data_IF_610427124698
#
_entry.id   IF_610427124698
#
_cell.length_a   1.000
_cell.length_b   1.000
_cell.length_c   1.000
_cell.angle_alpha   90.00
_cell.angle_beta   90.00
_cell.angle_gamma   90.00
#
_symmetry.space_group_name_H-M   'P 1'
#
loop_
_entity.id
_entity.type
_entity.pdbx_description
1 polymer ?
#
# COMPACT_ATOMS: atom_id res chain seq x y z
N UNK A 1 -9.10 -4.40 10.14
CA UNK A 1 -8.76 -5.85 9.95
C UNK A 1 -7.82 -6.12 10.84
N UNK A 2 -6.68 -5.35 11.41
CA UNK A 2 -5.48 -5.76 12.22
C UNK A 2 -6.63 -5.71 13.49
N UNK A 3 -6.78 -5.09 14.27
CA UNK A 3 -7.35 -5.12 15.72
C UNK A 3 -8.54 -6.07 15.36
N UNK A 4 -9.09 -6.79 14.84
CA UNK A 4 -9.60 -8.09 14.43
C UNK A 4 -9.27 -8.85 14.64
N UNK A 5 -8.47 -9.31 13.74
CA UNK A 5 -7.21 -10.45 13.74
C UNK A 5 -6.45 -10.90 15.00
N UNK A 6 -5.99 -9.47 16.28
CA UNK A 6 -5.36 -10.23 17.50
C UNK A 6 -6.48 -10.26 18.17
N UNK A 7 -7.61 -9.58 18.28
CA UNK A 7 -8.96 -10.32 19.20
C UNK A 7 -9.45 -11.35 19.12
N UNK A 8 -9.27 -11.82 17.73
CA UNK A 8 -9.57 -13.22 17.87
C UNK A 8 -8.47 -14.65 18.13
N UNK A 9 -7.38 -14.08 18.13
CA UNK A 9 -6.21 -14.79 17.80
C UNK A 9 -5.31 -14.64 19.14
N UNK A 10 -5.34 -14.05 19.86
CA UNK A 10 -4.98 -13.57 21.21
C UNK A 10 -5.83 -15.35 21.82
N UNK A 11 -6.89 -15.13 22.07
CA UNK A 11 -7.92 -15.82 23.11
C UNK A 11 -7.93 -17.49 22.77
N UNK A 12 -7.52 -17.59 21.23
CA UNK A 12 -7.86 -18.94 20.65
C UNK A 12 -6.00 -19.33 21.31
N UNK A 13 -5.12 -18.57 21.03
CA UNK A 13 -3.54 -19.25 21.32
C UNK A 13 -3.06 -19.26 23.12
N UNK A 14 -4.30 -18.09 23.68
CA UNK A 14 -4.02 -18.39 25.12
C UNK A 14 -4.57 -19.92 25.74
N UNK A 15 -6.05 -20.25 25.21
CA UNK A 15 -6.64 -21.42 25.44
C UNK A 15 -5.77 -22.54 25.27
N UNK A 16 -5.22 -22.57 23.99
CA UNK A 16 -4.35 -23.76 23.61
C UNK A 16 -3.21 -23.94 24.53
N UNK A 17 -2.52 -22.78 25.04
CA UNK A 17 -1.22 -22.85 25.41
C UNK A 17 -1.22 -23.31 27.01
N UNK A 18 -2.77 -22.62 27.32
CA UNK A 18 -3.29 -23.51 28.51
C UNK A 18 -3.43 -25.25 28.72
N UNK A 19 -4.02 -25.16 27.81
CA UNK A 19 -4.17 -26.87 27.03
C UNK A 19 -3.35 -27.60 26.94
N UNK A 20 -2.13 -26.96 26.65
CA UNK A 20 -1.19 -27.40 26.37
C UNK A 20 -0.14 -27.64 27.89
N UNK A 21 -0.30 -26.96 28.37
CA UNK A 21 0.24 -26.52 29.96
C UNK A 21 -0.53 -27.71 31.13
N UNK A 22 -1.92 -27.62 30.46
CA UNK A 22 -2.61 -28.29 32.39
C UNK A 22 -3.00 -29.77 31.90
N UNK A 23 -2.47 -30.20 30.19
CA UNK A 23 -2.60 -31.79 29.90
C UNK A 23 -1.56 -32.72 29.34
N UNK A 24 -0.48 -31.73 29.57
CA UNK A 24 0.64 -32.64 28.94
C UNK A 24 0.75 -33.15 27.48
N UNK A 25 0.27 -32.38 26.52
CA UNK A 25 -0.01 -32.83 25.12
C UNK A 25 1.57 -33.07 24.94
N UNK A 26 1.33 -33.77 23.71
CA UNK A 26 2.92 -34.42 23.43
C UNK A 26 3.30 -33.40 22.47
N UNK A 27 3.69 -32.49 22.28
CA UNK A 27 4.37 -31.36 21.13
C UNK A 27 5.35 -32.28 20.19
N UNK A 28 6.02 -32.80 21.17
CA UNK A 28 7.42 -33.30 20.30
C UNK A 28 6.94 -34.27 19.12
N UNK A 29 5.73 -35.28 19.87
CA UNK A 29 5.16 -36.52 19.04
C UNK A 29 4.64 -35.54 17.41
N UNK A 30 3.84 -34.59 17.94
CA UNK A 30 3.21 -33.63 17.09
C UNK A 30 4.43 -33.21 15.90
N UNK A 31 5.33 -32.88 16.19
CA UNK A 31 6.38 -32.54 15.48
C UNK A 31 6.91 -33.50 14.37
N UNK A 32 7.34 -35.06 15.15
CA UNK A 32 7.87 -36.13 14.58
C UNK A 32 6.34 -36.30 13.78
N UNK A 33 5.36 -36.12 13.75
CA UNK A 33 4.23 -36.73 12.79
C UNK A 33 4.24 -36.01 11.40
N UNK A 34 4.21 -34.53 11.64
CA UNK A 34 4.68 -34.25 10.30
C UNK A 34 5.42 -34.05 9.55
N UNK A 35 6.67 -34.76 10.35
CA UNK A 35 7.78 -35.23 8.98
C UNK A 35 7.92 -36.79 9.03
N UNK A 36 7.08 -37.36 9.09
CA UNK A 36 6.56 -38.67 8.88
C UNK A 36 5.71 -38.64 6.88
N UNK A 37 4.96 -37.76 6.87
CA UNK A 37 3.99 -37.90 6.45
C UNK A 37 4.72 -36.26 5.21
N UNK A 38 5.70 -36.50 5.04
CA UNK A 38 6.58 -34.93 4.10
C UNK A 38 6.07 -34.70 3.07
N UNK A 39 5.18 -35.42 1.95
CA UNK A 39 4.86 -35.32 0.97
C UNK A 39 3.58 -34.28 1.54
N UNK A 40 2.43 -34.57 2.10
CA UNK A 40 0.89 -34.27 2.40
C UNK A 40 1.43 -32.71 3.38
N UNK A 41 2.74 -32.58 3.88
CA UNK A 41 2.70 -31.39 4.59
C UNK A 41 3.42 -30.30 4.04
N UNK A 42 4.65 -31.08 2.84
CA UNK A 42 4.94 -30.08 2.09
C UNK A 42 4.13 -29.51 1.18
N UNK A 43 3.24 -30.56 0.24
CA UNK A 43 2.17 -29.64 -0.47
C UNK A 43 1.20 -28.62 0.38
N UNK A 44 0.54 -29.19 1.39
CA UNK A 44 -0.51 -27.77 2.22
C UNK A 44 0.81 -26.83 2.88
N UNK A 45 1.96 -26.88 3.40
CA UNK A 45 2.83 -25.62 3.72
C UNK A 45 3.06 -24.83 2.51
N UNK A 46 3.15 -26.01 1.29
CA UNK A 46 3.30 -24.82 -0.07
C UNK A 46 1.55 -24.05 -0.43
N UNK A 47 0.91 -24.69 -0.04
CA UNK A 47 -0.12 -23.71 -0.11
C UNK A 47 -0.36 -22.84 0.21
N UNK A 48 -0.10 -23.03 1.89
CA UNK A 48 -0.16 -21.99 2.87
C UNK A 48 0.74 -21.02 2.77
N UNK A 49 1.89 -20.82 2.16
CA UNK A 49 2.82 -19.90 2.03
C UNK A 49 2.57 -19.05 0.79
N UNK A 50 2.01 -20.04 -0.25
CA UNK A 50 1.75 -18.85 -1.55
C UNK A 50 0.60 -18.02 -1.15
N UNK A 51 -0.40 -18.12 -0.19
CA UNK A 51 -1.61 -17.80 0.04
C UNK A 51 -0.88 -16.35 0.83
N UNK A 52 -0.25 -16.86 1.82
CA UNK A 52 0.92 -15.88 3.03
C UNK A 52 1.45 -14.96 2.24
N UNK A 53 1.99 -15.31 1.48
CA UNK A 53 3.07 -14.70 0.37
C UNK A 53 2.31 -13.55 -0.78
N UNK A 54 0.84 -13.95 -1.09
CA UNK A 54 0.03 -12.90 -2.14
C UNK A 54 -0.50 -12.02 -0.70
N UNK A 55 -1.21 -12.80 0.18
CA UNK A 55 -1.48 -11.52 1.38
C UNK A 55 -0.61 -10.55 1.88
N UNK A 56 0.58 -10.83 1.84
CA UNK A 56 1.37 -9.87 2.64
C UNK A 56 1.96 -9.08 1.25
N UNK A 57 1.93 -9.67 -0.03
CA UNK A 57 2.31 -8.51 -1.25
C UNK A 57 0.80 -7.12 -1.24
N UNK A 58 -0.27 -8.35 -1.52
CA UNK A 58 -1.39 -7.49 -1.35
C UNK A 58 -1.19 -6.04 -0.38
N UNK A 59 -1.25 -6.33 0.87
CA UNK A 59 -1.32 -5.49 1.69
C UNK A 59 0.28 -4.68 1.96
N UNK A 60 1.63 -4.75 1.06
CA UNK A 60 2.45 -4.33 1.08
C UNK A 60 1.95 -3.27 -0.38
N UNK A 61 1.27 -3.75 -1.16
CA UNK A 61 0.79 -2.49 -2.42
C UNK A 61 0.08 -1.65 -2.02
N UNK A 62 -0.86 -2.09 -1.32
CA UNK A 62 -1.85 -0.98 -0.75
C UNK A 62 -1.44 0.31 0.58
N UNK A 63 -0.45 -0.20 1.32
CA UNK A 63 0.14 0.40 2.36
C UNK A 63 1.40 0.79 1.25
N UNK A 64 1.92 0.75 0.08
CA UNK A 64 2.73 1.36 -0.42
C UNK A 64 1.73 3.01 -1.39
N UNK A 65 0.69 2.89 -1.86
CA UNK A 65 0.24 3.68 -2.17
C UNK A 65 -0.45 4.66 -1.34
N UNK A 66 -0.95 3.87 -0.30
CA UNK A 66 -0.97 5.00 0.92
C UNK A 66 -0.13 5.90 1.19
N UNK A 67 1.23 5.46 1.50
CA UNK A 67 2.39 5.78 1.63
C UNK A 67 2.76 7.09 1.09
N UNK A 68 2.58 7.13 -0.12
CA UNK A 68 2.93 7.91 -1.12
C UNK A 68 2.19 8.69 -1.38
N UNK A 69 0.61 8.62 -1.36
CA UNK A 69 0.02 9.89 -1.48
C UNK A 69 -0.01 10.83 0.27
N UNK A 70 -0.23 10.18 1.03
CA UNK A 70 -0.24 10.22 2.57
C UNK A 70 1.12 11.37 2.93
N UNK A 71 2.24 10.85 2.60
CA UNK A 71 3.53 11.34 2.24
C UNK A 71 3.60 12.72 1.92
N UNK A 72 2.96 13.07 0.76
CA UNK A 72 2.39 14.53 0.09
C UNK A 72 2.38 15.52 0.57
N UNK A 73 0.83 15.57 1.62
CA UNK A 73 0.70 16.43 1.67
C UNK A 73 1.04 16.81 3.24
N UNK A 74 1.14 18.14 3.64
CA UNK A 74 1.54 18.65 4.88
C UNK A 74 0.42 19.39 5.28
N UNK A 75 0.53 19.54 6.79
CA UNK A 75 -0.41 19.93 7.64
C UNK A 75 -0.50 21.55 8.18
N UNK A 76 0.24 21.88 7.41
CA UNK A 76 0.38 23.71 7.27
C UNK A 76 0.26 24.32 5.72
N UNK A 77 -0.24 23.52 4.92
CA UNK A 77 -0.80 23.39 3.82
C UNK A 77 -2.19 23.52 3.17
N UNK A 78 -2.17 24.22 2.22
CA UNK A 78 -3.83 24.03 1.82
C UNK A 78 -3.43 23.98 0.27
N UNK A 79 -4.29 23.18 -0.62
CA UNK A 79 -4.51 23.00 -2.06
C UNK A 79 -6.06 24.26 -2.15
N UNK A 80 -5.75 24.95 -3.14
CA UNK A 80 -7.33 25.86 -3.88
C UNK A 80 -7.13 25.52 -5.48
N UNK A 81 -8.45 24.86 -5.20
CA UNK A 81 -9.24 25.00 -6.70
C UNK A 81 -10.74 24.81 -6.82
N UNK A 82 -10.89 25.39 -8.54
CA UNK A 82 -12.64 25.36 -8.61
C UNK A 82 -13.38 24.88 -8.09
N UNK A 83 -14.07 25.15 -7.44
CA UNK A 83 -15.57 24.26 -6.13
C UNK A 83 -15.96 23.37 -7.59
N UNK A 84 -16.15 21.94 -6.80
CA UNK A 84 -16.14 21.00 -6.89
C UNK A 84 -15.34 20.22 -8.16
N UNK A 85 -14.03 21.18 -8.22
CA UNK A 85 -12.89 19.70 -8.81
C UNK A 85 -12.62 18.91 -8.29
N UNK A 86 -12.64 17.48 -8.55
CA UNK A 86 -11.97 16.52 -7.68
C UNK A 86 -10.68 16.67 -7.45
N UNK A 87 -9.97 16.81 -8.50
CA UNK A 87 -8.73 17.26 -8.88
C UNK A 87 -8.11 17.95 -9.96
N UNK A 88 -6.79 18.16 -9.40
CA UNK A 88 -6.30 19.09 -10.21
C UNK A 88 -6.45 19.53 -11.79
N UNK A 89 -6.20 18.04 -12.41
CA UNK A 89 -6.45 18.30 -13.80
C UNK A 89 -7.95 18.81 -14.73
N UNK A 90 -8.79 18.53 -13.73
CA UNK A 90 -10.09 19.30 -14.13
C UNK A 90 -10.41 20.53 -13.20
N UNK A 91 -9.45 21.11 -12.63
CA UNK A 91 -9.62 22.15 -11.88
C UNK A 91 -9.02 23.41 -12.92
N UNK A 92 -9.66 24.97 -13.01
CA UNK A 92 -9.12 26.38 -13.32
C UNK A 92 -9.64 27.08 -12.65
N UNK A 93 -8.08 27.53 -11.99
CA UNK A 93 -8.34 29.02 -11.40
C UNK A 93 -7.50 30.33 -12.30
N UNK A 94 -8.37 31.23 -12.42
CA UNK A 94 -8.12 32.32 -13.11
C UNK A 94 -7.04 33.55 -12.48
N UNK A 95 -6.12 34.30 -13.15
CA UNK A 95 -5.13 34.41 -12.96
C UNK A 95 -5.38 36.25 -11.75
N UNK A 96 -7.05 36.10 -12.01
CA UNK A 96 -7.12 37.30 -11.09
C UNK A 96 -7.53 36.77 -9.50
N UNK A 97 -8.10 35.46 -9.65
CA UNK A 97 -8.84 34.62 -8.51
C UNK A 97 -7.28 34.66 -7.47
N UNK A 98 -6.12 34.08 -8.60
CA UNK A 98 -4.77 33.29 -7.98
C UNK A 98 -4.11 35.06 -7.66
N UNK A 99 -4.42 35.57 -7.73
CA UNK A 99 -3.78 37.03 -7.45
C UNK A 99 -4.12 37.33 -5.70
N UNK A 100 -5.72 37.12 -6.28
CA UNK A 100 -6.48 37.91 -4.73
C UNK A 100 -5.62 36.75 -3.42
N UNK A 101 -6.10 35.72 -3.84
CA UNK A 101 -5.72 34.54 -2.86
C UNK A 101 -3.99 34.54 -2.42
N UNK A 102 -2.76 35.36 -3.31
CA UNK A 102 -1.70 35.29 -2.64
C UNK A 102 -1.49 36.54 -2.04
N UNK A 103 -2.35 37.74 -1.92
CA UNK A 103 -2.47 38.79 -0.66
C UNK A 103 -2.86 38.51 0.28
N UNK A 104 -3.47 37.16 0.48
CA UNK A 104 -4.44 36.31 1.89
C UNK A 104 -3.59 37.14 3.30
N UNK A 105 -4.11 37.38 4.27
CA UNK A 105 -3.11 37.93 5.28
C UNK A 105 -2.74 36.58 6.44
N UNK A 106 -3.40 35.55 6.39
CA UNK A 106 -3.15 34.14 7.13
C UNK A 106 -1.94 33.70 6.32
N UNK A 107 -1.34 33.78 5.10
CA UNK A 107 -0.58 33.14 4.43
C UNK A 107 1.06 33.42 4.77
N UNK A 108 1.88 32.54 4.87
CA UNK A 108 3.28 32.23 4.92
C UNK A 108 3.91 32.86 4.16
N UNK A 109 5.25 34.00 5.05
CA UNK A 109 6.38 34.60 4.06
C UNK A 109 8.00 34.39 4.19
N UNK A 110 7.93 33.80 3.81
CA UNK A 110 9.74 34.04 3.57
C UNK A 110 10.79 34.96 2.80
N UNK A 111 12.17 35.09 2.68
CA UNK A 111 13.11 36.48 2.77
C UNK A 111 12.85 36.44 1.20
N UNK A 112 12.03 35.45 0.43
CA UNK A 112 11.86 35.14 -1.35
C UNK A 112 10.15 36.04 -1.47
N UNK A 113 9.25 36.05 -0.30
CA UNK A 113 8.10 36.15 -0.44
C UNK A 113 6.99 35.78 0.23
N UNK A 114 5.92 35.44 -0.44
CA UNK A 114 4.54 34.65 -0.11
C UNK A 114 4.48 33.47 -0.28
N UNK A 115 4.95 32.38 0.27
CA UNK A 115 4.59 31.11 0.22
C UNK A 115 2.87 31.03 -0.41
N UNK A 116 3.24 30.96 -1.72
CA UNK A 116 2.12 30.77 -2.80
C UNK A 116 2.17 30.29 -3.77
N UNK A 117 2.30 28.85 -4.45
CA UNK A 117 2.29 28.57 -5.75
C UNK A 117 1.35 28.61 -6.66
N UNK A 118 0.78 29.08 -7.54
CA UNK A 118 0.21 28.85 -8.35
C UNK A 118 0.98 27.83 -9.61
N UNK A 119 0.09 26.90 -10.12
CA UNK A 119 0.44 24.95 -10.35
C UNK A 119 -0.50 25.43 -11.11
N UNK A 120 0.67 24.82 -12.86
CA UNK A 120 -0.29 24.00 -14.36
C UNK A 120 -0.21 22.53 -13.91
N UNK A 121 -1.12 21.46 -13.89
CA UNK A 121 -1.09 20.02 -14.06
C UNK A 121 -1.57 19.72 -15.00
N UNK A 122 -0.76 18.99 -16.36
CA UNK A 122 -1.60 18.20 -16.86
C UNK A 122 -0.96 16.80 -17.04
N UNK A 123 -1.50 16.07 -17.87
CA UNK A 123 -0.62 14.78 -18.18
C UNK A 123 -0.75 14.50 -19.87
N UNK A 124 0.59 13.56 -19.99
CA UNK A 124 0.89 13.40 -21.38
C UNK A 124 1.34 11.95 -21.27
N UNK A 125 1.18 11.64 -22.27
CA UNK A 125 2.19 10.81 -22.90
C UNK A 125 3.80 9.89 -23.25
N UNK A 126 4.15 9.32 -22.70
CA UNK A 126 5.93 8.82 -23.00
C UNK A 126 5.76 7.63 -23.28
N UNK A 127 6.36 7.30 -24.26
CA UNK A 127 7.18 6.51 -24.36
C UNK A 127 8.23 5.68 -23.16
N UNK A 128 8.55 4.01 -22.93
CA UNK A 128 9.07 3.96 -21.86
C UNK A 128 10.48 3.15 -22.70
N UNK A 129 11.46 2.94 -22.00
CA UNK A 129 12.76 3.03 -22.81
C UNK A 129 12.88 1.56 -22.61
N UNK A 130 12.49 0.61 -22.45
CA UNK A 130 12.22 -0.47 -22.59
C UNK A 130 11.49 -1.38 -24.23
N UNK A 131 10.76 -0.33 -24.69
CA UNK A 131 9.66 -0.48 -25.66
C UNK A 131 8.64 -1.24 -25.03
N UNK A 132 7.81 -1.47 -23.95
CA UNK A 132 7.00 -2.01 -23.35
C UNK A 132 5.18 -0.63 -23.74
N UNK A 133 5.62 -0.09 -24.78
CA UNK A 133 4.58 0.89 -25.18
C UNK A 133 4.67 2.41 -24.31
N UNK A 134 3.24 3.18 -24.83
CA UNK A 134 3.46 4.49 -23.70
C UNK A 134 3.03 4.52 -22.53
N UNK A 135 3.12 5.37 -21.49
CA UNK A 135 1.75 5.19 -20.41
C UNK A 135 1.88 6.92 -19.71
N UNK A 136 0.51 6.87 -19.42
CA UNK A 136 0.55 8.95 -18.90
C UNK A 136 1.33 9.47 -17.76
N UNK A 137 2.16 10.52 -18.07
CA UNK A 137 2.83 11.09 -16.83
C UNK A 137 2.73 12.12 -16.99
N UNK A 138 2.28 12.55 -15.13
CA UNK A 138 2.19 13.99 -14.84
C UNK A 138 3.26 14.66 -15.20
N UNK A 139 2.86 15.94 -15.43
CA UNK A 139 4.13 17.04 -15.91
C UNK A 139 3.28 18.35 -14.82
N UNK A 140 3.37 18.75 -13.70
CA UNK A 140 3.61 20.24 -12.86
C UNK A 140 4.50 21.07 -12.97
N UNK A 141 3.91 22.05 -13.81
CA UNK A 141 4.17 23.61 -14.28
C UNK A 141 3.78 24.20 -12.45
N UNK A 142 5.13 24.51 -11.70
CA UNK A 142 4.96 25.29 -10.69
C UNK A 142 6.19 26.45 -10.60
N UNK A 143 5.77 27.35 -9.61
CA UNK A 143 6.78 28.73 -9.37
C UNK A 143 7.84 28.07 -8.15
N UNK A 144 8.89 29.04 -8.17
CA UNK A 144 9.95 28.85 -6.90
C UNK A 144 9.37 28.49 -6.13
N UNK A 145 8.32 29.18 -5.06
CA UNK A 145 8.07 29.01 -4.11
C UNK A 145 7.33 27.22 -4.03
N UNK A 146 6.80 26.81 -4.72
CA UNK A 146 6.25 25.68 -4.93
C UNK A 146 7.11 24.50 -4.57
N UNK A 147 8.32 24.73 -5.16
CA UNK A 147 9.79 23.96 -4.52
C UNK A 147 9.76 23.69 -3.37
N UNK A 148 10.16 25.48 -2.72
CA UNK A 148 10.53 25.77 -1.58
C UNK A 148 9.71 25.04 -0.07
N UNK A 149 7.82 24.90 -0.78
CA UNK A 149 7.37 24.50 -0.16
C UNK A 149 7.09 23.02 0.20
N UNK A 150 7.76 22.09 -0.87
CA UNK A 150 7.95 20.97 -0.66
C UNK A 150 9.44 20.37 -0.11
N UNK A 151 9.56 20.79 0.89
CA UNK A 151 10.72 20.45 1.84
C UNK A 151 11.33 18.73 1.88
N UNK A 152 10.28 17.72 1.57
CA UNK A 152 10.90 16.39 1.53
C UNK A 152 11.40 16.34 -0.04
N UNK A 153 11.14 17.26 -1.01
CA UNK A 153 12.19 16.63 -2.05
C UNK A 153 12.94 17.50 -2.56
N UNK A 154 14.63 16.84 -3.25
CA UNK A 154 15.50 17.36 -2.68
C UNK A 154 15.94 16.62 -4.32
N UNK A 155 16.97 17.62 -4.36
CA UNK A 155 17.50 18.13 -5.72
C UNK A 155 19.03 16.54 -5.60
N UNK A 156 19.21 15.58 -6.39
CA UNK A 156 20.05 14.61 -5.97
C UNK A 156 21.41 15.37 -7.70
N UNK A 157 20.88 15.81 -8.49
CA UNK A 157 21.83 15.88 -9.75
C UNK A 157 21.44 17.10 -9.88
N UNK A 158 22.45 17.95 -11.07
CA UNK A 158 22.35 18.80 -11.51
C UNK A 158 21.31 19.95 -10.70
N UNK A 159 20.92 21.02 -11.34
CA UNK A 159 20.03 22.26 -10.65
C UNK A 159 18.26 21.92 -11.01
N UNK A 160 17.69 22.87 -10.40
CA UNK A 160 16.54 23.40 -10.33
C UNK A 160 16.30 23.90 -11.64
N UNK A 161 14.92 23.58 -12.23
CA UNK A 161 14.59 24.92 -13.71
C UNK A 161 15.03 26.38 -13.62
N UNK A 162 14.91 26.84 -14.40
CA UNK A 162 14.61 28.67 -14.62
C UNK A 162 13.46 28.34 -15.04
N UNK A 163 12.77 29.28 -14.24
CA UNK A 163 11.06 29.69 -14.43
C UNK A 163 10.99 30.31 -15.72
N UNK A 164 11.95 31.16 -16.37
CA UNK A 164 11.74 31.75 -17.68
C UNK A 164 12.13 30.77 -18.81
N UNK A 165 12.64 29.54 -18.52
CA UNK A 165 13.74 28.54 -19.58
C UNK A 165 12.44 27.36 -19.66
N UNK A 166 12.55 26.95 -20.98
CA UNK A 166 11.54 25.57 -20.82
C UNK A 166 12.46 24.62 -20.57
N UNK A 167 12.59 24.35 -19.07
CA UNK A 167 13.64 23.00 -18.74
C UNK A 167 12.84 22.34 -17.67
N UNK A 168 13.22 20.79 -17.61
CA UNK A 168 12.51 19.98 -16.84
C UNK A 168 13.81 19.83 -15.64
N UNK A 169 12.97 19.43 -14.47
CA UNK A 169 13.83 18.34 -13.39
C UNK A 169 12.94 17.16 -13.42
N UNK A 170 13.48 16.50 -13.50
CA UNK A 170 12.54 14.78 -13.06
C UNK A 170 13.13 13.91 -11.97
N UNK A 171 12.13 13.35 -11.52
CA UNK A 171 12.52 12.77 -10.24
C UNK A 171 13.10 11.41 -10.49
N UNK A 172 14.25 10.90 -10.25
CA UNK A 172 14.65 9.68 -10.05
C UNK A 172 14.31 8.52 -10.37
N UNK A 173 12.92 8.25 -10.41
CA UNK A 173 12.06 6.65 -10.60
C UNK A 173 11.73 7.05 -11.73
N UNK A 174 11.85 7.95 -12.60
CA UNK A 174 11.76 8.07 -14.02
C UNK A 174 12.42 8.19 -14.82
N UNK A 175 13.64 8.94 -14.56
CA UNK A 175 15.02 9.11 -15.02
C UNK A 175 15.66 8.20 -15.98
N UNK A 176 14.96 6.81 -15.68
CA UNK A 176 16.25 5.68 -16.52
C UNK A 176 14.88 4.86 -17.25
N UNK A 177 13.36 5.00 -17.03
CA UNK A 177 12.44 4.64 -17.51
C UNK A 177 11.78 5.06 -18.73
N UNK A 178 11.77 6.25 -18.86
CA UNK A 178 11.20 6.70 -20.13
C UNK A 178 12.41 7.44 -21.05
N UNK A 179 12.23 7.43 -22.33
CA UNK A 179 13.06 7.53 -23.42
C UNK A 179 13.09 9.51 -23.18
N UNK A 180 14.45 10.01 -22.99
CA UNK A 180 14.70 11.65 -23.27
C UNK A 180 14.40 12.11 -21.62
N UNK A 181 14.53 11.07 -20.83
CA UNK A 181 14.05 12.08 -19.30
C UNK A 181 15.93 11.89 -18.73
N UNK A 182 16.90 11.47 -19.22
CA UNK A 182 18.03 11.37 -18.54
C UNK A 182 18.77 13.12 -18.49
N UNK A 183 19.44 12.66 -17.11
CA UNK A 183 20.09 14.06 -17.16
C UNK A 183 20.94 14.43 -18.47
N UNK A 184 20.58 15.51 -18.82
CA UNK A 184 21.47 16.29 -20.42
C UNK A 184 20.66 15.84 -21.19
N UNK A 185 19.82 15.39 -21.15
CA UNK A 185 18.75 14.76 -22.68
C UNK A 185 17.86 15.85 -22.62
N UNK A 186 16.67 15.82 -23.75
CA UNK A 186 15.46 16.63 -23.65
C UNK A 186 14.54 15.85 -24.48
N UNK A 187 13.31 16.00 -23.81
CA UNK A 187 12.19 15.41 -23.85
C UNK A 187 11.17 16.99 -24.97
N UNK A 188 11.10 16.34 -25.75
CA UNK A 188 10.25 17.12 -27.08
C UNK A 188 8.95 16.90 -27.07
N UNK A 189 8.16 18.19 -26.44
CA UNK A 189 6.24 17.96 -26.04
C UNK A 189 5.91 18.82 -26.49
N UNK A 190 4.40 19.70 -26.80
CA UNK A 190 3.68 20.53 -27.05
C UNK A 190 4.65 21.37 -28.30
N UNK A 191 4.99 21.14 -29.56
CA UNK A 191 6.21 21.54 -30.17
C UNK A 191 7.52 22.28 -29.62
N UNK A 192 7.95 21.99 -28.21
CA UNK A 192 9.15 22.97 -27.87
C UNK A 192 9.87 21.56 -27.24
N UNK A 193 11.56 21.66 -27.53
CA UNK A 193 12.18 21.21 -26.55
C UNK A 193 12.81 21.74 -25.18
N UNK A 194 12.64 20.45 -24.01
CA UNK A 194 12.74 20.40 -22.79
C UNK A 194 13.81 19.72 -22.38
N UNK A 195 14.99 20.52 -22.39
CA UNK A 195 16.19 20.10 -21.48
C UNK A 195 15.78 19.35 -20.04
N UNK A 196 16.54 18.39 -19.62
CA UNK A 196 16.46 17.79 -18.53
C UNK A 196 17.57 18.42 -17.60
N UNK A 197 17.58 19.08 -16.68
CA UNK A 197 18.52 20.22 -16.00
C UNK A 197 18.71 19.67 -14.83
N UNK A 198 18.14 18.99 -14.06
CA UNK A 198 18.56 18.13 -12.70
C UNK A 198 17.43 16.70 -12.51
N UNK A 199 17.71 16.12 -11.82
CA UNK A 199 17.25 14.81 -11.00
C UNK A 199 17.19 15.11 -9.70
N UNK A 200 15.80 15.02 -9.28
CA UNK A 200 15.24 15.04 -7.43
C UNK A 200 15.11 13.83 -6.97
N UNK A 201 14.48 13.47 -5.67
CA UNK A 201 14.40 12.60 -5.29
C UNK A 201 13.08 12.89 -3.98
N UNK A 202 11.92 11.98 -3.93
CA UNK A 202 11.23 12.98 -3.23
C UNK A 202 10.13 11.83 -2.11
N UNK A 203 11.46 11.06 -2.18
CA UNK A 203 11.60 9.65 -0.82
C UNK A 203 10.21 9.11 -0.83
N UNK A 204 10.17 9.06 -1.74
CA UNK A 204 8.42 7.92 -2.02
C UNK A 204 7.11 8.71 -2.07
N UNK A 205 6.95 9.88 -2.02
CA UNK A 205 5.57 10.78 -2.47
C UNK A 205 5.07 10.67 -3.85
N UNK A 206 4.05 11.08 -3.91
CA UNK A 206 3.74 11.11 -5.33
C UNK A 206 4.41 11.88 -6.39
N UNK A 207 5.14 12.62 -5.29
CA UNK A 207 5.74 14.00 -6.78
C UNK A 207 7.18 12.96 -7.40
N UNK A 208 7.64 11.99 -7.27
CA UNK A 208 8.45 10.91 -7.61
C UNK A 208 7.73 10.56 -9.19
N UNK A 209 6.72 10.44 -9.03
CA UNK A 209 6.02 10.34 -10.42
C UNK A 209 5.63 11.50 -11.23
N UNK A 210 5.88 12.89 -10.81
CA UNK A 210 5.72 13.90 -11.52
C UNK A 210 7.01 14.05 -11.65
N UNK A 211 7.48 15.43 -13.47
CA UNK A 211 7.98 15.80 -13.63
C UNK A 211 7.91 17.13 -13.67
N UNK A 212 8.95 18.12 -13.30
CA UNK A 212 8.26 19.36 -13.41
C UNK A 212 9.16 20.27 -13.73
N UNK A 213 8.92 21.78 -14.16
CA UNK A 213 9.07 22.90 -15.35
C UNK A 213 8.50 24.01 -14.34
N UNK A 214 8.70 25.04 -14.92
CA UNK A 214 8.37 26.18 -14.73
C UNK A 214 7.09 26.25 -15.31
N UNK A 215 6.02 27.01 -14.35
CA UNK A 215 4.21 27.46 -14.63
C UNK A 215 4.29 28.13 -15.97
N UNK A 216 4.96 29.13 -15.80
CA UNK A 216 4.21 30.24 -17.03
C UNK A 216 4.79 29.45 -18.71
N UNK A 217 5.97 28.76 -18.54
CA UNK A 217 6.64 28.10 -19.87
C UNK A 217 5.48 26.59 -20.18
N UNK A 218 5.00 26.12 -19.20
CA UNK A 218 3.69 24.83 -19.26
C UNK A 218 2.45 25.38 -19.76
N UNK A 219 2.09 26.52 -19.59
CA UNK A 219 0.95 26.86 -19.67
C UNK A 219 1.35 27.63 -21.21
N UNK A 220 2.25 28.40 -21.05
CA UNK A 220 2.54 28.50 -23.00
C UNK A 220 2.74 27.42 -23.87
N UNK A 221 2.99 26.46 -23.39
CA UNK A 221 3.07 25.52 -24.12
C UNK A 221 1.68 24.39 -25.07
N UNK A 222 0.73 24.46 -23.17
CA UNK A 222 -0.29 23.58 -23.38
C UNK A 222 -1.15 24.85 -23.82
N UNK A 223 -0.79 26.01 -24.45
CA UNK A 223 -2.05 27.49 -24.46
C UNK A 223 -3.19 27.39 -23.37
N UNK A 224 -2.54 27.11 -22.30
CA UNK A 224 -3.59 27.56 -20.98
C UNK A 224 -3.20 28.73 -20.74
N UNK A 225 -5.03 29.31 -20.16
CA UNK A 225 -4.88 30.90 -19.61
C UNK A 225 -5.07 31.00 -18.40
N UNK A 226 -5.32 29.70 -17.57
CA UNK A 226 -5.89 29.34 -15.98
C UNK A 226 -5.17 28.49 -15.35
N UNK A 227 -4.77 28.76 -14.50
CA UNK A 227 -3.72 27.51 -13.73
C UNK A 227 -4.68 26.29 -13.08
N UNK A 228 -4.20 25.52 -12.76
CA UNK A 228 -4.66 23.98 -12.19
C UNK A 228 -4.88 23.93 -10.65
N UNK A 229 -4.54 24.80 -9.99
CA UNK A 229 -4.47 24.98 -8.18
C UNK A 229 -3.72 25.84 -7.96
N UNK A 230 -3.64 26.34 -6.75
CA UNK A 230 -2.97 27.57 -5.71
C UNK A 230 -2.73 26.46 -4.31
N UNK A 231 -1.01 26.26 -4.38
CA UNK A 231 -0.70 25.57 -3.42
C UNK A 231 -0.32 26.69 -2.80
N UNK A 232 -0.75 26.98 -1.23
CA UNK A 232 -0.83 27.85 -0.28
C UNK A 232 0.00 27.36 1.45
N UNK A 233 0.35 27.45 1.96
CA UNK A 233 1.51 27.54 3.23
C UNK A 233 0.89 28.73 3.78
N UNK A 234 0.19 28.08 5.31
CA UNK A 234 -0.33 29.17 6.12
C UNK A 234 0.95 29.65 7.51
N UNK A 235 0.68 30.88 8.17
CA UNK A 235 1.84 31.16 9.11
C UNK A 235 1.37 30.52 10.04
N UNK A 236 0.17 30.14 10.47
CA UNK A 236 -0.01 29.55 11.50
C UNK A 236 -1.02 28.00 11.37
N UNK A 237 -0.61 27.09 11.31
CA UNK A 237 -1.16 25.82 10.96
C UNK A 237 -2.62 25.87 11.60
N UNK A 238 -3.03 26.59 12.63
CA UNK A 238 -4.28 26.36 13.45
C UNK A 238 -5.19 26.86 12.87
N UNK A 239 -4.98 27.85 12.09
CA UNK A 239 -5.95 28.73 10.85
C UNK A 239 -5.87 28.34 9.82
N UNK A 240 -5.84 26.84 9.48
CA UNK A 240 -6.32 26.41 8.17
C UNK A 240 -7.38 26.28 7.58
N UNK A 241 -8.72 25.75 9.16
CA UNK A 241 -10.10 25.49 9.13
C UNK A 241 -10.73 27.56 8.42
N UNK A 242 -10.01 28.37 9.15
CA UNK A 242 -10.11 29.89 9.15
C UNK A 242 -10.09 29.71 7.90
N UNK A 243 -9.01 29.75 7.10
CA UNK A 243 -8.34 30.17 5.86
C UNK A 243 -9.45 29.28 4.87
N UNK A 244 -9.78 27.82 5.11
CA UNK A 244 -11.01 27.17 4.24
C UNK A 244 -12.09 28.02 4.15
N UNK A 245 -12.57 28.33 5.31
CA UNK A 245 -13.88 28.77 5.55
C UNK A 245 -13.92 30.24 4.78
N UNK A 246 -13.08 31.33 4.67
CA UNK A 246 -12.69 32.48 3.89
C UNK A 246 -12.80 32.16 2.55
N UNK A 247 -11.94 31.13 1.91
CA UNK A 247 -11.99 31.11 0.65
C UNK A 247 -13.40 30.43 0.17
N UNK A 248 -13.95 29.11 1.16
CA UNK A 248 -15.41 28.99 0.51
C UNK A 248 -16.64 30.00 0.43
N UNK A 249 -16.43 30.97 1.82
CA UNK A 249 -17.62 31.80 2.02
C UNK A 249 -17.87 33.06 0.30
N UNK A 250 -15.91 33.16 -0.08
CA UNK A 250 -15.86 34.23 -0.99
C UNK A 250 -17.05 33.57 -2.36
N UNK A 251 -18.14 33.85 -2.35
CA UNK A 251 -18.87 33.37 -3.71
C UNK A 251 -18.45 33.49 -4.95
N UNK A 252 -18.18 35.15 -4.73
CA UNK A 252 -17.19 35.57 -6.25
C UNK A 252 -15.66 34.55 -6.87
N UNK A 253 -15.14 33.90 -6.04
CA UNK A 253 -14.21 32.86 -6.60
C UNK A 253 -14.64 32.14 -7.01
N UNK A 254 -15.79 31.51 -6.37
CA UNK A 254 -15.75 30.16 -6.93
C UNK A 254 -15.23 29.11 -6.70
N UNK A 255 -14.14 29.15 -5.76
CA UNK A 255 -13.01 28.44 -4.91
C UNK A 255 -13.46 27.23 -3.95
N UNK A 256 -12.79 26.23 -3.95
CA UNK A 256 -12.77 25.38 -2.66
C UNK A 256 -11.11 25.09 -2.00
N UNK A 257 -11.37 25.27 -0.93
CA UNK A 257 -9.63 25.18 -0.48
C UNK A 257 -9.76 23.52 0.30
N UNK A 258 -8.98 22.98 0.33
CA UNK A 258 -8.84 21.90 1.06
C UNK A 258 -7.63 21.79 1.75
N UNK A 259 -7.32 21.00 3.32
CA UNK A 259 -6.02 21.05 3.37
C UNK A 259 -5.36 20.26 2.45
N UNK A 260 -4.12 19.99 2.55
CA UNK A 260 -3.16 19.26 1.49
C UNK A 260 -3.22 17.67 1.65
N UNK A 261 -3.04 17.74 3.26
CA UNK A 261 -3.46 16.25 3.92
C UNK A 261 -4.22 15.63 3.30
N UNK A 262 -5.58 16.45 3.41
CA UNK A 262 -6.99 16.02 3.47
C UNK A 262 -7.12 15.67 1.67
N UNK A 263 -6.64 16.23 0.74
CA UNK A 263 -6.55 15.93 -0.96
C UNK A 263 -6.01 14.31 -1.18
N UNK A 264 -4.64 15.03 -0.45
CA UNK A 264 -3.66 13.57 -0.85
C UNK A 264 -4.52 12.26 -0.31
N UNK A 265 -5.53 12.48 1.14
CA UNK A 265 -6.17 11.56 1.60
C UNK A 265 -7.32 10.65 0.69
N UNK A 266 -7.72 12.04 0.14
CA UNK A 266 -8.98 11.67 -0.91
C UNK A 266 -8.04 10.78 -2.30
N UNK A 267 -7.31 11.11 -2.67
CA UNK A 267 -6.46 10.65 -3.84
C UNK A 267 -6.51 9.15 -3.95
N UNK A 268 -5.56 8.72 -1.89
CA UNK A 268 -5.40 7.69 -1.95
C UNK A 268 -6.75 6.34 -1.78
N UNK A 269 -8.51 7.06 -2.27
CA UNK A 269 -9.68 6.17 -2.24
C UNK A 269 -9.47 5.79 -3.69
N UNK A 270 -9.26 6.49 -4.90
CA UNK A 270 -8.91 5.97 -6.51
C UNK A 270 -7.90 4.46 -6.25
N UNK A 271 -7.28 4.20 -5.27
CA UNK A 271 -6.74 2.87 -5.40
C UNK A 271 -7.29 1.57 -4.74
N UNK A 272 -9.22 2.24 -4.12
CA UNK A 272 -9.71 1.21 -3.68
C UNK A 272 -10.05 0.41 -4.25
N UNK A 273 -10.50 -0.02 -5.45
CA UNK A 273 -10.70 -0.53 -6.22
C UNK A 273 -9.93 -1.85 -6.72
N UNK A 274 -8.30 -1.52 -6.39
CA UNK A 274 -7.51 -2.49 -6.72
C UNK A 274 -7.36 -3.30 -5.19
N UNK A 275 -7.53 -2.84 -4.38
CA UNK A 275 -7.89 -3.18 -2.62
C UNK A 275 -8.78 -4.57 -2.72
N UNK A 276 -9.93 -3.63 -3.48
CA UNK A 276 -11.32 -4.43 -3.35
C UNK A 276 -10.88 -6.09 -3.92
N UNK A 277 -10.30 -5.68 -5.19
CA UNK A 277 -9.56 -7.59 -6.01
C UNK A 277 -8.99 -8.08 -5.55
N UNK A 278 -7.94 -6.67 -4.99
CA UNK A 278 -6.96 -7.88 -3.58
C UNK A 278 -7.40 -8.38 -2.51
N UNK A 279 -8.42 -8.25 -1.97
CA UNK A 279 -8.96 -8.34 -0.59
C UNK A 279 -9.84 -10.02 -0.96
N UNK A 280 -10.68 -9.71 -2.24
CA UNK A 280 -11.62 -10.53 -2.92
C UNK A 280 -10.48 -11.85 -3.32
N UNK A 281 -9.49 -11.82 -4.19
CA UNK A 281 -8.52 -12.72 -4.35
C UNK A 281 -7.71 -13.38 -2.98
N UNK A 282 -7.46 -12.39 -2.22
CA UNK A 282 -7.09 -13.19 -0.92
C UNK A 282 -8.00 -13.84 -0.24
N UNK A 283 -9.56 -13.68 -0.21
CA UNK A 283 -10.42 -14.53 0.43
C UNK A 283 -10.76 -15.80 -0.04
N UNK A 284 -10.48 -15.57 -1.46
CA UNK A 284 -10.74 -17.08 -2.11
C UNK A 284 -9.38 -17.87 -1.95
N UNK A 285 -8.40 -17.87 -1.89
CA UNK A 285 -7.05 -18.23 -1.36
C UNK A 285 -7.09 -18.92 -0.32
N UNK A 286 -7.59 -17.60 0.82
CA UNK A 286 -8.19 -18.63 1.90
C UNK A 286 -8.54 -19.33 2.10
N UNK A 287 -9.71 -19.34 1.68
CA UNK A 287 -10.74 -20.40 1.71
C UNK A 287 -9.69 -22.03 0.90
N UNK A 288 -9.41 -21.72 0.03
CA UNK A 288 -8.84 -22.78 -0.47
C UNK A 288 -7.75 -23.63 0.10
N UNK A 289 -6.97 -22.95 0.78
CA UNK A 289 -6.09 -22.95 2.01
C UNK A 289 -6.69 -23.74 3.16
N UNK A 290 -7.49 -23.12 3.70
CA UNK A 290 -7.90 -23.30 4.93
C UNK A 290 -8.91 -25.04 4.44
N UNK A 291 -9.44 -25.34 3.67
CA UNK A 291 -9.91 -26.27 2.98
C UNK A 291 -8.74 -27.65 2.56
N UNK A 292 -7.53 -27.13 1.62
CA UNK A 292 -6.11 -27.77 2.00
C UNK A 292 -5.71 -28.18 3.27
N UNK A 293 -5.80 -27.54 4.21
CA UNK A 293 -5.27 -27.54 5.73
C UNK A 293 -6.36 -28.71 6.07
N UNK A 294 -7.16 -28.44 6.38
CA UNK A 294 -8.56 -29.65 6.66
C UNK A 294 -8.42 -30.87 5.58
N UNK A 295 -8.14 -30.73 4.49
CA UNK A 295 -8.29 -32.26 3.78
C UNK A 295 -6.64 -32.88 4.67
N UNK A 296 -5.67 -32.43 4.55
CA UNK A 296 -4.63 -32.79 4.86
C UNK A 296 -4.64 -33.45 6.72
N UNK A 297 -5.23 -32.57 7.60
CA UNK A 297 -5.47 -33.16 8.79
C UNK A 297 -6.68 -33.79 8.92
N UNK A 298 -7.48 -34.07 7.98
CA UNK A 298 -8.47 -35.49 8.10
C UNK A 298 -7.53 -36.53 7.42
N UNK A 299 -6.74 -36.56 6.64
CA UNK A 299 -6.24 -37.40 6.38
C UNK A 299 -5.40 -38.21 7.60
N UNK A 300 -4.23 -37.32 8.08
CA UNK A 300 -3.23 -37.66 9.71
C UNK A 300 -4.63 -38.03 10.31
N UNK A 301 -5.65 -37.87 10.30
CA UNK A 301 -6.52 -38.22 11.55
C UNK A 301 -6.88 -39.51 11.41
N UNK A 302 -7.28 -39.62 10.15
CA UNK A 302 -7.75 -41.15 9.06
C UNK A 302 -6.91 -42.24 9.46
N UNK A 303 -5.40 -42.28 9.29
CA UNK A 303 -3.97 -42.63 9.29
C UNK A 303 -3.70 -43.09 10.33
N UNK A 304 -4.51 -42.81 11.69
CA UNK A 304 -3.86 -42.54 13.43
C UNK A 304 -4.88 -42.97 14.51
N UNK A 305 -5.89 -43.41 13.22
CA UNK A 305 -7.26 -44.15 13.96
C UNK A 305 -7.12 -44.88 15.30
N UNK A 306 -6.15 -45.65 14.97
CA UNK A 306 -5.93 -46.85 16.00
C UNK A 306 -5.00 -46.19 17.53
N UNK A 307 -4.26 -45.25 17.25
CA UNK A 307 -3.16 -44.31 17.86
C UNK A 307 -4.02 -43.90 18.84
N UNK A 308 -5.12 -42.93 17.88
CA UNK A 308 -6.22 -42.47 18.93
C UNK A 308 -6.89 -43.33 19.67
N UNK A 309 -7.26 -44.54 19.53
CA UNK A 309 -8.55 -45.56 20.15
C UNK A 309 -7.37 -45.79 21.09
N UNK A 310 -5.92 -46.13 21.61
CA UNK A 310 -4.88 -46.49 22.68
C UNK A 310 -4.80 -45.23 23.38
N UNK A 311 -4.61 -43.90 23.10
CA UNK A 311 -4.66 -43.26 23.77
C UNK A 311 -5.69 -43.00 24.73
N UNK A 312 -7.07 -43.06 24.05
CA UNK A 312 -8.54 -42.87 24.47
C UNK A 312 -8.30 -44.19 25.28
N UNK A 313 -8.16 -45.61 25.23
CA UNK A 313 -8.10 -46.52 26.15
C UNK A 313 -7.38 -46.24 27.43
N UNK A 314 -5.84 -45.74 27.20
CA UNK A 314 -5.27 -45.32 28.39
C UNK A 314 -5.62 -43.85 29.29
N UNK A 315 -7.10 -43.55 29.23
CA UNK A 315 -7.43 -42.41 29.82
C UNK A 315 -6.97 -40.64 29.59
N UNK A 316 -6.96 -40.81 28.24
CA UNK A 316 -6.43 -39.30 27.80
C UNK A 316 -7.79 -39.27 27.24
N UNK A 317 -7.95 -37.46 27.34
CA UNK A 317 -9.59 -36.59 27.81
C UNK A 317 -9.78 -36.53 26.37
N UNK A 318 -10.75 -36.00 25.55
CA UNK A 318 -11.44 -35.64 24.23
C UNK A 318 -10.74 -34.62 24.08
N UNK A 319 -10.78 -33.39 25.09
CA UNK A 319 -10.04 -31.96 25.01
C UNK A 319 -8.38 -32.42 24.20
N UNK A 320 -8.06 -33.21 25.31
CA UNK A 320 -6.64 -33.27 24.89
C UNK A 320 -6.11 -34.16 23.60
N UNK A 321 -6.48 -34.92 23.09
CA UNK A 321 -6.92 -35.58 21.82
C UNK A 321 -6.84 -34.14 20.51
N UNK A 322 -7.91 -33.16 20.83
CA UNK A 322 -9.01 -31.93 20.14
C UNK A 322 -7.46 -30.91 20.36
N UNK A 323 -7.20 -31.05 21.22
CA UNK A 323 -6.05 -29.74 21.65
C UNK A 323 -4.65 -30.57 20.82
N UNK A 324 -4.03 -31.82 20.74
CA UNK A 324 -3.02 -31.99 20.23
C UNK A 324 -3.10 -32.10 18.39
N UNK A 325 -4.34 -32.46 18.12
CA UNK A 325 -4.56 -31.94 16.50
C UNK A 325 -4.58 -30.64 16.19
N UNK A 326 -5.03 -29.57 17.10
CA UNK A 326 -4.85 -28.74 17.13
C UNK A 326 -3.44 -28.02 16.81
N UNK A 327 -2.70 -28.09 17.75
CA UNK A 327 -1.21 -27.64 17.76
C UNK A 327 -0.54 -28.18 16.44
N UNK A 328 -1.15 -29.71 16.10
CA UNK A 328 -0.35 -29.83 14.82
C UNK A 328 -1.30 -29.42 13.42
N UNK A 329 -1.96 -28.69 12.86
CA UNK A 329 -2.69 -27.80 12.38
C UNK A 329 -1.99 -26.51 12.55
N UNK A 330 -1.95 -25.57 13.51
CA UNK A 330 -1.07 -24.69 14.15
C UNK A 330 0.24 -24.47 13.30
N UNK A 331 1.23 -25.66 13.96
CA UNK A 331 2.44 -26.14 13.36
C UNK A 331 2.53 -26.02 12.35
N UNK A 332 1.75 -26.93 11.11
CA UNK A 332 1.78 -26.93 10.03
C UNK A 332 1.51 -25.21 9.21
N UNK A 333 0.65 -24.47 9.52
CA UNK A 333 0.10 -23.47 9.11
C UNK A 333 1.14 -22.52 9.73
N UNK A 334 2.02 -22.53 10.24
CA UNK A 334 2.96 -21.78 11.03
C UNK A 334 4.31 -21.84 10.16
N UNK A 335 4.42 -22.98 9.80
CA UNK A 335 5.91 -23.18 8.82
C UNK A 335 5.43 -22.76 7.82
N UNK A 336 4.08 -22.94 6.94
CA UNK A 336 3.60 -22.51 5.70
C UNK A 336 3.53 -20.63 5.70
N UNK A 337 3.17 -20.45 6.85
CA UNK A 337 3.37 -19.12 6.71
C UNK A 337 4.25 -18.10 7.29
N UNK A 338 5.58 -18.63 7.94
CA UNK A 338 7.05 -18.07 7.78
C UNK A 338 7.58 -18.34 6.61
N UNK A 339 7.53 -19.95 6.01
CA UNK A 339 7.76 -19.68 4.23
C UNK A 339 7.31 -18.42 3.35
N UNK A 340 5.89 -18.24 3.63
CA UNK A 340 5.24 -17.47 2.77
C UNK A 340 5.56 -15.38 3.37
N UNK A 341 6.17 -15.46 4.31
CA UNK A 341 5.67 -14.12 4.59
C UNK A 341 7.90 -13.96 3.96
N UNK A 342 8.70 -15.23 3.97
CA UNK A 342 9.89 -14.82 3.57
C UNK A 342 9.85 -14.82 2.06
N UNK A 343 8.85 -15.52 1.72
CA UNK A 343 8.90 -15.79 0.29
C UNK A 343 8.46 -14.20 -0.63
N UNK A 344 7.56 -13.50 0.19
CA UNK A 344 7.31 -11.83 -0.20
C UNK A 344 7.94 -10.91 0.03
N UNK A 345 9.60 -11.62 0.71
CA UNK A 345 10.79 -10.73 0.52
C UNK A 345 10.96 -10.33 -0.93
N UNK A 346 11.16 -11.51 -1.31
CA UNK A 346 11.48 -11.48 -2.98
C UNK A 346 10.65 -10.11 -3.92
N UNK A 347 9.38 -9.42 -3.65
CA UNK A 347 9.19 -8.43 -3.71
C UNK A 347 9.33 -7.45 -3.14
N UNK A 348 10.43 -6.99 -2.19
CA UNK A 348 10.61 -6.37 -1.54
C UNK A 348 11.51 -5.11 -2.35
N UNK A 349 10.93 -3.52 -2.26
CA UNK A 349 11.75 -2.86 -3.09
C UNK A 349 11.76 -3.12 -4.52
N UNK A 350 10.71 -4.02 -5.35
CA UNK A 350 10.18 -4.10 -6.39
C UNK A 350 9.67 -2.51 -6.55
N UNK A 351 10.15 -1.74 -7.82
CA UNK A 351 9.09 -0.63 -8.04
C UNK A 351 8.10 -0.91 -9.45
N UNK A 352 7.04 -0.61 -8.94
CA UNK A 352 5.83 -1.25 -9.46
C UNK A 352 5.33 0.12 -9.97
N UNK A 353 3.89 0.17 -11.00
CA UNK A 353 3.40 1.51 -11.17
C UNK A 353 1.93 1.35 -11.02
N UNK A 354 1.07 1.95 -10.68
CA UNK A 354 0.02 1.67 -11.24
C UNK A 354 -1.05 3.37 -11.73
N UNK A 355 -2.12 2.90 -12.73
CA UNK A 355 -2.87 3.87 -12.79
C UNK A 355 -3.51 4.60 -11.81
N UNK A 356 -3.48 6.23 -11.68
CA UNK A 356 -4.54 6.75 -10.85
C UNK A 356 -5.41 6.88 -11.65
N UNK A 357 -6.76 6.13 -11.10
CA UNK A 357 -7.81 6.72 -12.01
C UNK A 357 -8.77 7.69 -12.25
N UNK A 358 -8.79 8.88 -11.26
CA UNK A 358 -8.85 10.20 -11.08
C UNK A 358 -8.06 11.02 -12.30
N UNK A 359 -6.66 11.17 -12.25
CA UNK A 359 -5.86 11.95 -12.98
C UNK A 359 -5.39 11.12 -14.36
N UNK A 360 -5.74 9.66 -14.45
CA UNK A 360 -5.15 8.90 -15.65
C UNK A 360 -3.55 9.03 -15.70
N UNK A 361 -2.80 9.39 -14.52
CA UNK A 361 -1.90 9.69 -14.86
C UNK A 361 -0.99 8.07 -14.22
N UNK A 362 0.42 7.91 -14.30
CA UNK A 362 1.15 6.48 -13.68
C UNK A 362 1.51 7.24 -12.05
N UNK A 363 1.20 6.33 -11.17
CA UNK A 363 1.71 6.66 -9.63
C UNK A 363 2.88 5.38 -9.61
N UNK A 364 3.88 5.93 -9.81
CA UNK A 364 5.14 4.72 -9.17
C UNK A 364 5.48 4.15 -7.70
N UNK A 365 5.76 3.34 -6.98
CA UNK A 365 5.55 2.93 -5.79
C UNK A 365 6.66 1.50 -6.04
N UNK A 366 6.70 1.46 -4.21
CA UNK A 366 7.91 0.65 -4.46
C UNK A 366 7.03 -0.71 -3.48
N UNK A 367 7.14 -1.97 -3.71
CA UNK A 367 6.61 -2.89 -1.83
C UNK A 367 7.95 -2.47 -1.37
N UNK A 368 7.07 -2.46 -0.15
CA UNK A 368 7.81 -1.76 1.04
C UNK A 368 7.34 -3.33 2.00
N UNK A 369 8.26 -4.52 2.20
CA UNK A 369 7.71 -5.48 2.88
C UNK A 369 8.80 -5.59 4.41
N UNK A 370 7.74 -4.75 5.64
CA UNK A 370 7.88 -4.47 7.04
C UNK A 370 7.74 -6.00 7.48
N UNK A 371 8.68 -5.64 8.71
CA UNK A 371 8.77 -6.99 9.93
C UNK A 371 7.35 -6.88 10.41
N UNK A 372 6.20 -5.74 10.49
CA UNK A 372 5.11 -5.69 10.82
C UNK A 372 4.36 -6.29 9.74
N UNK A 373 4.43 -5.84 8.48
CA UNK A 373 3.61 -7.19 7.65
C UNK A 373 3.90 -8.17 7.46
N UNK A 374 5.00 -8.90 7.80
CA UNK A 374 5.46 -10.56 7.57
C UNK A 374 4.69 -10.79 8.64
N UNK A 375 4.51 -10.54 10.65
CA UNK A 375 4.15 -10.96 11.39
C UNK A 375 2.55 -10.71 11.04
N UNK A 376 1.68 -10.05 10.48
CA UNK A 376 0.40 -9.85 10.26
C UNK A 376 0.36 -11.46 9.09
N UNK A 377 1.22 -11.56 8.37
CA UNK A 377 1.00 -12.72 7.17
C UNK A 377 1.25 -14.31 8.35
N UNK A 378 2.50 -14.22 9.15
CA UNK A 378 2.40 -15.14 9.82
C UNK A 378 1.20 -15.25 11.11
N UNK A 379 0.41 -14.13 11.72
CA UNK A 379 -0.58 -14.48 12.18
C UNK A 379 -1.94 -14.61 11.53
N UNK A 380 -2.06 -14.25 10.28
CA UNK A 380 -3.12 -14.61 9.28
C UNK A 380 -2.90 -16.39 9.25
N UNK A 381 -2.00 -16.73 8.80
CA UNK A 381 -1.74 -18.60 8.76
C UNK A 381 -2.05 -19.46 9.92
N UNK A 382 -1.70 -18.35 11.41
CA UNK A 382 -2.08 -19.26 12.61
C UNK A 382 -3.66 -19.25 12.61
N UNK A 383 -4.35 -18.33 12.02
CA UNK A 383 -5.66 -18.45 11.92
C UNK A 383 -6.46 -19.25 11.15
N UNK A 384 -6.03 -19.15 9.87
CA UNK A 384 -5.71 -20.66 8.53
C UNK A 384 -5.82 -21.73 9.56
N UNK A 385 -4.72 -22.05 10.53
CA UNK A 385 -4.11 -23.27 11.05
C UNK A 385 -6.01 -23.60 12.18
N UNK A 386 -6.13 -22.72 12.83
CA UNK A 386 -6.93 -22.58 13.45
C UNK A 386 -8.24 -23.04 12.90
N UNK A 387 -8.91 -22.61 11.90
CA UNK A 387 -10.17 -22.75 11.09
C UNK A 387 -9.89 -24.46 10.32
N UNK A 388 -9.04 -24.65 9.69
CA UNK A 388 -8.79 -25.64 9.52
C UNK A 388 -8.38 -26.80 10.14
N UNK A 389 -7.67 -26.91 11.00
CA UNK A 389 -7.69 -27.89 11.89
C UNK A 389 -8.68 -28.25 13.12
N UNK A 390 -9.95 -27.12 13.30
CA UNK A 390 -10.46 -27.38 14.37
C UNK A 390 -11.63 -28.47 13.82
N UNK A 391 -12.31 -28.83 13.11
CA UNK A 391 -13.13 -29.66 12.42
C UNK A 391 -12.76 -31.26 12.07
N UNK A 392 -11.30 -31.30 11.73
CA UNK A 392 -10.48 -32.83 12.04
C UNK A 392 -10.23 -33.03 12.96
N UNK A 393 -9.63 -31.84 13.99
CA UNK A 393 -9.16 -32.03 15.41
C UNK A 393 -10.49 -32.54 16.83
N UNK A 394 -11.75 -31.79 16.12
CA UNK A 394 -12.81 -32.40 16.67
C UNK A 394 -13.15 -33.87 16.43
N UNK A 395 -13.60 -34.09 15.29
CA UNK A 395 -13.87 -35.44 14.81
C UNK A 395 -13.01 -36.54 15.45
N UNK A 396 -11.66 -36.33 15.67
CA UNK A 396 -10.69 -36.93 15.99
C UNK A 396 -11.01 -37.54 17.57
N UNK A 397 -11.24 -36.17 18.14
CA UNK A 397 -11.75 -36.32 19.69
C UNK A 397 -13.00 -36.90 19.85
N UNK A 398 -13.64 -37.65 19.07
CA UNK A 398 -14.86 -38.23 19.36
C UNK A 398 -14.83 -39.62 18.54
N UNK A 399 -13.62 -39.98 17.96
CA UNK A 399 -13.92 -41.35 17.75
C UNK A 399 -13.76 -42.35 18.82
N UNK A 400 -14.86 -43.52 18.78
CA UNK A 400 -15.64 -44.60 19.76
C UNK A 400 -14.26 -45.47 20.01
N UNK A 401 -13.61 -45.31 21.31
CA UNK A 401 -12.37 -46.98 21.33
C UNK A 401 -12.85 -47.72 20.72
N UNK A 402 -13.95 -48.66 20.74
CA UNK A 402 -14.66 -50.00 20.21
C UNK A 402 -14.17 -49.46 18.51
N UNK A 403 -14.57 -48.89 18.24
CA UNK A 403 -14.21 -48.17 16.62
C UNK A 403 -13.07 -48.07 15.82
N UNK A 404 -12.15 -47.38 17.01
CA UNK A 404 -10.67 -47.47 16.79
C UNK A 404 -9.53 -48.51 17.06
N UNK A 405 -10.52 -49.39 17.45
CA UNK A 405 -9.67 -50.91 17.56
C UNK A 405 -9.89 -52.06 16.61
N UNK A 406 -11.05 -51.97 15.87
CA UNK A 406 -11.25 -52.69 14.89
C UNK A 406 -10.54 -52.73 13.50
N UNK A 407 -10.12 -51.35 13.32
CA UNK A 407 -9.14 -51.29 11.94
C UNK A 407 -7.38 -51.36 12.70
#
# INVERSE_FOLDING_TARGET
MERLLWITLVPCLAWLAWAALRYSVPLSYNWRSLWQRKAGTLSTAAAIAVTVAIFVVVLSLSKGISRAFVSSGRADQALVLRANARVELNSSLERGQVRVLKAHPLLARDEAGTLASAECYVVMMLDRSDGSGGTNVAVRGLEPAGVRMRGQVRLVQGRWFNPSLSELVVPRKLAGRFQGLALGQSLTFSGRSWPVVGVFDAQGSAFDSELWTGVDQLMQARKRDAYSTLLVRLADPQRLPDFIAQVEADKRLKLEAKAETAYYAEQTEAGKPIQVLGNLITVILTLGAIFAAMNTMYASVAGRTAEIGTLRALGFRRVEILASFQWEALMLCSLGGLAGAFLALAFNGIQTSTVNFQTFSDVSFAFTITPGLMAQGVAFSVLMGLAGGFFPAWRASRIPVTEAMKG
#
